data_IF_123825599272
#
_entry.id   IF_123825599272
#
_cell.length_a   1.000
_cell.length_b   1.000
_cell.length_c   1.000
_cell.angle_alpha   90.00
_cell.angle_beta   90.00
_cell.angle_gamma   90.00
#
_symmetry.space_group_name_H-M   'P 1'
#
loop_
_entity.id
_entity.type
_entity.pdbx_description
1 polymer ?
#
# COMPACT_ATOMS: atom_id res chain seq x y z
N UNK A 1 25.27 9.57 -18.13
CA UNK A 1 24.61 9.90 -17.83
C UNK A 1 23.44 9.64 -17.14
N UNK A 2 23.59 9.82 -15.80
CA UNK A 2 22.85 9.40 -14.64
C UNK A 2 21.00 9.68 -14.72
N UNK A 3 20.48 9.19 -14.96
CA UNK A 3 18.79 9.00 -14.84
C UNK A 3 18.23 9.24 -14.29
N UNK A 4 17.62 10.37 -13.44
CA UNK A 4 17.09 9.81 -11.94
C UNK A 4 15.42 10.53 -12.25
N UNK A 5 15.26 8.86 -12.44
CA UNK A 5 13.46 8.62 -13.02
C UNK A 5 13.12 9.09 -11.28
N UNK A 6 12.53 10.22 -11.13
CA UNK A 6 11.49 10.29 -9.57
C UNK A 6 10.24 9.76 -9.96
N UNK A 7 10.02 8.67 -9.29
CA UNK A 7 8.47 8.18 -9.16
C UNK A 7 7.68 9.15 -8.35
N UNK A 8 6.19 8.75 -8.40
CA UNK A 8 5.47 10.02 -7.68
C UNK A 8 5.51 8.94 -6.66
N UNK A 9 4.55 9.25 -5.51
CA UNK A 9 4.86 8.26 -4.04
C UNK A 9 3.34 7.45 -4.54
N UNK A 10 2.35 7.86 -5.36
CA UNK A 10 1.31 7.18 -5.82
C UNK A 10 2.01 5.82 -6.47
N UNK A 11 2.70 6.34 -7.40
CA UNK A 11 3.04 5.22 -8.79
C UNK A 11 4.39 4.47 -7.51
N UNK A 12 4.98 4.66 -6.80
CA UNK A 12 5.37 3.66 -5.49
C UNK A 12 4.93 3.16 -4.54
N UNK A 13 3.93 3.70 -4.40
CA UNK A 13 2.99 2.59 -3.65
C UNK A 13 2.42 1.44 -4.34
N UNK A 14 1.87 2.32 -5.37
CA UNK A 14 1.25 1.15 -6.65
C UNK A 14 2.12 -0.49 -6.60
N UNK A 15 3.49 0.16 -6.66
CA UNK A 15 4.44 -0.83 -7.02
C UNK A 15 4.67 -1.77 -5.55
N UNK A 16 4.79 -0.51 -4.65
CA UNK A 16 4.70 -1.84 -3.03
C UNK A 16 3.32 -2.73 -3.03
N UNK A 17 2.16 -2.44 -3.38
CA UNK A 17 1.27 -2.74 -3.21
C UNK A 17 1.20 -4.17 -4.40
N UNK A 18 1.63 -4.13 -5.48
CA UNK A 18 2.01 -5.38 -6.73
C UNK A 18 2.82 -6.09 -5.92
N UNK A 19 4.13 -5.79 -5.46
CA UNK A 19 5.02 -6.75 -4.75
C UNK A 19 4.41 -7.50 -3.43
N UNK A 20 3.34 -7.08 -2.82
CA UNK A 20 3.33 -7.25 -2.03
C UNK A 20 2.08 -8.65 -2.56
N UNK A 21 0.84 -8.30 -3.37
CA UNK A 21 0.30 -9.19 -3.32
C UNK A 21 0.94 -10.06 -4.34
N UNK A 22 1.91 -9.81 -4.88
CA UNK A 22 2.55 -11.24 -5.65
C UNK A 22 3.47 -12.11 -4.57
N UNK A 23 4.06 -11.47 -3.42
CA UNK A 23 4.15 -12.23 -2.87
C UNK A 23 3.53 -13.25 -1.98
N UNK A 24 2.43 -12.69 -1.42
CA UNK A 24 1.23 -13.43 -1.23
C UNK A 24 0.57 -14.34 -1.78
N UNK A 25 0.80 -14.20 -3.20
CA UNK A 25 -0.17 -14.93 -4.31
C UNK A 25 -1.96 -14.45 -4.66
N UNK A 26 -1.66 -12.98 -3.92
CA UNK A 26 -3.11 -12.34 -4.80
C UNK A 26 -3.18 -11.78 -6.16
N UNK A 27 -4.01 -11.27 -6.36
CA UNK A 27 -4.30 -11.32 -7.88
C UNK A 27 -3.96 -9.62 -7.78
N UNK A 28 -3.26 -9.39 -8.72
CA UNK A 28 -2.99 -8.07 -9.13
C UNK A 28 -4.39 -6.80 -8.91
N UNK A 29 -4.26 -5.93 -8.03
CA UNK A 29 -5.07 -5.06 -7.75
C UNK A 29 -6.14 -5.28 -6.63
N UNK A 30 -5.67 -6.73 -5.82
CA UNK A 30 -6.80 -7.05 -4.85
C UNK A 30 -6.77 -5.87 -3.74
N UNK A 31 -5.64 -5.61 -3.40
CA UNK A 31 -5.48 -4.65 -2.47
C UNK A 31 -6.43 -3.23 -2.07
N UNK A 32 -6.98 -3.02 -3.39
CA UNK A 32 -7.69 -1.87 -3.76
C UNK A 32 -9.32 -2.09 -3.98
N UNK A 33 -9.64 -3.40 -3.75
CA UNK A 33 -10.69 -3.95 -3.74
C UNK A 33 -11.72 -3.99 -2.65
N UNK A 34 -13.05 -3.76 -2.84
CA UNK A 34 -14.05 -3.55 -1.21
C UNK A 34 -14.07 -4.93 -0.37
N UNK A 35 -13.45 -6.02 -0.80
CA UNK A 35 -13.14 -6.70 0.04
C UNK A 35 -12.87 -6.92 1.54
N UNK A 36 -13.39 -7.34 2.50
CA UNK A 36 -12.59 -7.30 3.70
C UNK A 36 -12.16 -8.50 4.39
N UNK A 37 -11.68 -9.68 3.45
CA UNK A 37 -11.09 -11.03 3.49
C UNK A 37 -10.08 -10.40 4.66
N UNK A 38 -9.81 -10.98 5.53
CA UNK A 38 -8.74 -11.03 6.21
C UNK A 38 -7.22 -10.94 5.82
N UNK A 39 -6.99 -11.97 4.97
CA UNK A 39 -5.62 -12.22 4.83
C UNK A 39 -4.92 -10.64 3.56
N UNK A 40 -6.48 -10.34 2.92
CA UNK A 40 -6.24 -8.76 2.16
C UNK A 40 -6.31 -7.84 3.04
N UNK A 41 -6.48 -7.86 4.39
CA UNK A 41 -7.10 -6.75 5.31
C UNK A 41 -5.30 -6.89 5.92
N UNK A 42 -4.64 -8.09 6.44
CA UNK A 42 -3.45 -8.35 6.76
C UNK A 42 -2.21 -7.15 5.58
N UNK A 43 -2.42 -7.62 4.19
CA UNK A 43 -1.48 -7.24 3.15
C UNK A 43 -1.76 -5.99 3.28
N UNK A 44 -3.14 -5.52 2.97
CA UNK A 44 -2.93 -4.19 2.99
C UNK A 44 -2.42 -3.24 4.14
N UNK A 45 -2.44 -3.74 5.78
CA UNK A 45 -1.81 -3.14 6.45
C UNK A 45 0.12 -3.27 6.43
N UNK A 46 0.50 -4.56 6.06
CA UNK A 46 2.18 -4.47 5.39
C UNK A 46 2.03 -3.70 4.51
N UNK A 47 1.50 -3.59 3.18
CA UNK A 47 2.54 -2.62 2.22
C UNK A 47 1.77 -1.16 2.93
N UNK A 48 0.77 -0.70 4.02
CA UNK A 48 0.92 0.61 4.58
C UNK A 48 2.22 0.71 5.11
N UNK A 49 2.21 -0.15 5.97
CA UNK A 49 3.51 0.12 6.92
C UNK A 49 4.92 -0.17 6.52
N UNK A 50 4.93 -0.72 5.23
CA UNK A 50 6.12 -0.24 4.63
C UNK A 50 6.52 0.88 3.74
N UNK A 51 5.04 1.51 3.64
CA UNK A 51 5.15 2.84 2.71
C UNK A 51 5.28 3.94 3.77
N UNK A 52 4.59 3.70 5.04
CA UNK A 52 5.11 4.65 6.03
C UNK A 52 6.45 4.62 6.22
N UNK A 53 7.35 3.86 6.72
CA UNK A 53 8.62 3.46 7.25
C UNK A 53 9.67 3.46 6.35
N UNK A 54 9.29 3.09 5.18
CA UNK A 54 10.33 2.71 3.96
C UNK A 54 10.70 3.85 3.14
N UNK A 55 9.60 4.51 2.71
CA UNK A 55 9.25 4.94 1.77
C UNK A 55 8.94 6.62 2.06
N UNK A 56 8.20 6.42 3.61
CA UNK A 56 7.79 7.85 3.93
C UNK A 56 6.47 8.36 2.79
N UNK A 57 5.57 7.74 3.01
CA UNK A 57 4.66 8.10 1.75
C UNK A 57 3.68 8.74 2.39
N UNK A 58 2.82 9.31 2.03
CA UNK A 58 1.72 9.82 2.79
C UNK A 58 0.78 9.62 3.00
N UNK A 59 -0.17 9.28 4.22
CA UNK A 59 -1.61 8.26 4.41
C UNK A 59 -2.39 8.99 3.26
N UNK A 60 -2.61 9.81 2.87
CA UNK A 60 -3.49 10.29 2.09
C UNK A 60 -3.41 9.43 0.51
N UNK A 61 -2.00 9.69 0.03
CA UNK A 61 -2.30 8.73 -0.78
C UNK A 61 -2.23 7.21 -1.22
N UNK A 62 -1.76 6.55 0.56
CA UNK A 62 -1.78 5.42 0.79
C UNK A 62 -3.95 4.50 0.50
N UNK A 63 -4.44 5.80 1.68
CA UNK A 63 -5.99 5.53 1.37
C UNK A 63 -6.69 5.79 0.27
N UNK A 64 -6.20 6.33 -0.63
CA UNK A 64 -6.55 6.69 -2.20
C UNK A 64 -6.42 5.56 -3.03
N UNK A 65 -5.03 5.12 -2.78
CA UNK A 65 -4.63 3.84 -3.79
C UNK A 65 -5.51 2.36 -3.27
N UNK A 66 -5.34 2.82 -1.81
CA UNK A 66 -6.28 1.81 -1.61
C UNK A 66 -7.90 1.45 -1.83
N UNK A 67 -8.30 2.78 -1.95
CA UNK A 67 -9.59 2.96 -1.46
C UNK A 67 -10.55 2.90 -0.14
N UNK A 68 -9.77 3.54 0.60
CA UNK A 68 -9.89 3.61 2.15
C UNK A 68 -9.80 4.75 2.91
N UNK A 69 -10.25 5.24 3.55
CA UNK A 69 -10.69 5.98 4.82
C UNK A 69 -9.20 6.60 5.31
N UNK A 70 -8.33 7.63 5.42
CA UNK A 70 -7.23 8.03 6.28
C UNK A 70 -7.21 7.70 7.69
N UNK A 71 -8.30 7.51 8.34
CA UNK A 71 -8.49 6.88 9.30
C UNK A 71 -7.90 5.60 9.77
N UNK A 72 -8.46 4.86 8.12
CA UNK A 72 -8.15 3.13 8.62
C UNK A 72 -6.65 3.30 8.40
N UNK A 73 -6.09 3.79 7.38
CA UNK A 73 -4.52 3.73 7.56
C UNK A 73 -3.69 4.04 8.58
N UNK A 74 -4.35 4.99 9.33
CA UNK A 74 -3.65 5.44 10.55
C UNK A 74 -3.80 4.07 11.76
N UNK A 75 -4.62 3.26 11.33
CA UNK A 75 -5.42 2.43 12.21
C UNK A 75 -4.09 1.00 11.64
N UNK A 76 -3.72 0.94 10.35
CA UNK A 76 -3.01 0.01 9.94
C UNK A 76 -1.64 -0.10 10.47
N UNK A 77 -0.92 0.87 10.80
CA UNK A 77 -0.23 1.83 11.25
C UNK A 77 0.35 1.02 12.50
N UNK A 78 -0.99 1.19 13.49
CA UNK A 78 -0.68 0.97 14.50
C UNK A 78 -0.86 -0.48 14.95
N UNK A 79 -1.18 -1.33 14.37
CA UNK A 79 -1.38 -3.04 14.34
C UNK A 79 -0.16 -3.56 13.97
N UNK A 80 1.03 -2.90 13.46
CA UNK A 80 1.92 -3.55 13.38
C UNK A 80 3.16 -2.66 13.78
#
# INVERSE_FOLDING_TARGET
MIYHFKMTQENNFKCICNLTTKTLDFPVGSLSTKSRKRPLQAARAVASYIARTEEDIDRTIIGKVLNRNRSLIYHYEKTH
#
